data_IF_685599941753
#
_entry.id   IF_685599941753
#
_cell.length_a   1.000
_cell.length_b   1.000
_cell.length_c   1.000
_cell.angle_alpha   90.00
_cell.angle_beta   90.00
_cell.angle_gamma   90.00
#
_symmetry.space_group_name_H-M   'P 1'
#
loop_
_entity.id
_entity.type
_entity.pdbx_description
1 polymer ?
#
# COMPACT_ATOMS: atom_id res chain seq x y z
N UNK A 1 19.98 23.90 -2.46
CA UNK A 1 20.89 23.00 -3.56
C UNK A 1 19.89 22.43 -4.57
N UNK A 2 20.23 22.09 -5.35
CA UNK A 2 19.08 21.51 -6.52
C UNK A 2 19.95 20.97 -7.31
N UNK A 3 20.09 19.27 -6.87
CA UNK A 3 21.02 18.11 -7.38
C UNK A 3 20.28 17.95 -8.64
N UNK A 4 21.05 18.05 -9.86
CA UNK A 4 20.83 18.12 -11.24
C UNK A 4 19.66 15.85 -11.23
N UNK A 5 18.88 15.96 -12.42
CA UNK A 5 18.18 15.00 -12.07
C UNK A 5 17.46 14.67 -13.11
N UNK A 6 17.00 13.45 -13.56
CA UNK A 6 16.38 13.54 -14.52
C UNK A 6 15.03 12.11 -14.53
N UNK A 7 13.99 12.17 -15.09
CA UNK A 7 12.78 11.44 -14.76
C UNK A 7 12.81 10.06 -15.67
N UNK A 8 12.89 8.79 -15.45
CA UNK A 8 13.09 7.92 -16.72
C UNK A 8 11.89 6.92 -16.54
N UNK A 9 11.01 7.06 -17.74
CA UNK A 9 9.64 6.28 -17.15
C UNK A 9 10.61 4.64 -18.01
N UNK A 10 9.78 3.92 -16.40
CA UNK A 10 9.74 2.20 -16.55
C UNK A 10 11.43 2.04 -16.47
N UNK A 11 12.44 3.11 -15.85
CA UNK A 11 13.88 3.03 -15.53
C UNK A 11 14.21 2.19 -14.91
N UNK A 12 13.41 0.94 -13.93
CA UNK A 12 13.83 -0.13 -13.20
C UNK A 12 14.09 -1.10 -14.57
N UNK A 13 12.79 -1.44 -15.21
CA UNK A 13 13.86 -2.12 -17.04
C UNK A 13 14.82 -1.43 -17.49
N UNK A 14 15.55 -0.42 -17.18
CA UNK A 14 16.38 0.12 -18.42
C UNK A 14 17.82 0.39 -17.82
N UNK A 15 17.52 0.50 -15.99
CA UNK A 15 18.99 1.01 -15.49
C UNK A 15 19.14 0.23 -14.24
N UNK A 16 20.36 -0.59 -14.03
CA UNK A 16 20.57 -1.26 -12.94
C UNK A 16 20.59 -0.77 -11.15
N UNK A 17 20.97 0.80 -11.90
CA UNK A 17 20.30 1.55 -10.49
C UNK A 17 19.45 1.89 -10.12
N UNK A 18 18.50 2.03 -10.68
CA UNK A 18 16.85 2.39 -10.33
C UNK A 18 15.77 0.69 -10.09
N UNK A 19 16.60 -0.15 -10.73
CA UNK A 19 16.57 -1.97 -10.64
C UNK A 19 16.82 -2.27 -9.16
N UNK A 20 18.08 -1.57 -8.71
CA UNK A 20 18.85 -2.34 -7.23
C UNK A 20 17.31 -0.67 -6.44
N UNK A 21 17.36 -0.24 -6.23
CA UNK A 21 16.52 0.77 -5.66
C UNK A 21 15.73 0.33 -5.74
N UNK A 22 14.64 -0.14 -6.54
CA UNK A 22 13.67 -0.41 -6.37
C UNK A 22 13.35 -1.88 -5.71
N UNK A 23 14.19 -2.84 -6.05
CA UNK A 23 14.49 -4.07 -5.31
C UNK A 23 14.38 -4.00 -3.86
N UNK A 24 15.32 -3.06 -3.12
CA UNK A 24 15.52 -2.77 -1.71
C UNK A 24 14.30 -1.99 -1.30
N UNK A 25 13.61 -1.18 -1.94
CA UNK A 25 12.49 -0.44 -1.69
C UNK A 25 11.05 -1.29 -1.35
N UNK A 26 10.89 -2.42 -2.46
CA UNK A 26 9.94 -3.65 -2.04
C UNK A 26 10.13 -4.38 -0.76
N UNK A 27 11.49 -4.91 -1.04
CA UNK A 27 11.53 -5.93 0.34
C UNK A 27 11.60 -5.26 1.81
N UNK A 28 12.12 -3.91 2.05
CA UNK A 28 11.76 -3.29 2.89
C UNK A 28 10.26 -3.04 3.04
N UNK A 29 9.68 -2.81 2.25
CA UNK A 29 8.02 -2.72 2.16
C UNK A 29 7.58 -3.71 2.80
N UNK A 30 7.75 -4.63 2.13
CA UNK A 30 7.29 -6.28 2.38
C UNK A 30 7.09 -6.69 3.79
N UNK A 31 8.41 -6.60 4.33
CA UNK A 31 8.99 -6.40 5.13
C UNK A 31 7.97 -5.87 7.08
N UNK A 32 7.64 -4.69 6.42
CA UNK A 32 7.04 -3.51 7.19
C UNK A 32 5.33 -4.04 7.58
N UNK A 33 4.90 -4.35 6.31
CA UNK A 33 3.57 -5.00 6.16
C UNK A 33 3.12 -6.23 6.61
N UNK A 34 4.46 -6.87 6.80
CA UNK A 34 4.58 -8.58 7.87
C UNK A 34 4.70 -8.10 9.28
N UNK A 35 5.38 -6.92 9.62
CA UNK A 35 5.36 -6.52 10.96
C UNK A 35 3.98 -6.08 11.24
N UNK A 36 3.64 -5.18 10.05
CA UNK A 36 2.24 -4.34 10.60
C UNK A 36 1.17 -5.58 10.38
N UNK A 37 1.26 -6.64 9.97
CA UNK A 37 0.10 -7.63 9.98
C UNK A 37 0.07 -8.22 11.67
N UNK A 38 1.09 -7.79 12.24
CA UNK A 38 2.10 -8.73 13.56
C UNK A 38 0.65 -7.72 14.47
N UNK A 39 0.99 -6.31 14.12
CA UNK A 39 0.51 -5.20 15.27
C UNK A 39 -0.92 -4.45 15.18
N UNK A 40 -1.62 -5.07 13.77
CA UNK A 40 -2.76 -4.99 13.64
C UNK A 40 -3.20 -6.18 12.94
N UNK A 41 -3.58 -6.98 13.61
CA UNK A 41 -4.62 -8.37 13.10
C UNK A 41 -5.73 -8.22 12.63
N UNK A 42 -6.16 -8.97 11.67
CA UNK A 42 -7.49 -9.41 11.30
C UNK A 42 -7.55 -8.77 9.83
N UNK A 43 -6.31 -7.44 9.36
CA UNK A 43 -6.66 -6.90 8.11
C UNK A 43 -5.71 -7.46 7.07
N UNK A 44 -5.16 -8.96 7.31
CA UNK A 44 -4.77 -9.75 5.96
C UNK A 44 -3.20 -8.67 5.04
N UNK A 45 -2.30 -7.93 6.03
CA UNK A 45 -1.15 -6.97 5.49
C UNK A 45 -0.24 -7.79 5.13
N UNK A 46 0.07 -8.83 5.25
CA UNK A 46 0.62 -9.91 5.05
C UNK A 46 0.40 -11.01 3.47
N UNK A 47 -0.33 -10.61 2.85
CA UNK A 47 -0.81 -11.40 1.95
C UNK A 47 -0.89 -9.68 0.56
N UNK A 48 -1.53 -9.12 1.21
CA UNK A 48 -2.22 -7.66 0.17
C UNK A 48 -1.33 -6.54 0.10
N UNK A 49 -0.34 -6.68 1.32
CA UNK A 49 0.78 -5.64 1.39
C UNK A 49 -0.50 -4.18 1.35
N UNK A 50 -1.44 -4.01 2.00
CA UNK A 50 -2.13 -2.53 1.82
C UNK A 50 -2.80 -2.32 0.77
N UNK A 51 -3.07 -3.31 -0.40
CA UNK A 51 -3.67 -2.89 -1.77
C UNK A 51 -5.24 -3.40 -1.08
N UNK A 52 -5.87 -2.56 -2.29
CA UNK A 52 -7.29 -2.29 -1.31
C UNK A 52 -7.50 -4.02 -2.15
N UNK A 53 -7.61 -4.66 -2.40
CA UNK A 53 -8.03 -6.20 -2.51
C UNK A 53 -9.63 -6.22 -1.36
N UNK A 54 -10.63 -7.39 -2.09
CA UNK A 54 -11.46 -7.58 -1.84
C UNK A 54 -11.71 -7.77 -0.42
N UNK A 55 -10.48 -8.59 0.47
CA UNK A 55 -10.34 -9.14 1.10
C UNK A 55 -9.57 -7.87 2.40
N UNK A 56 -9.20 -7.02 1.69
CA UNK A 56 -8.28 -5.74 2.75
C UNK A 56 -9.92 -4.86 2.83
N UNK A 57 -10.84 -4.37 1.88
CA UNK A 57 -11.96 -3.65 1.78
C UNK A 57 -13.11 -4.57 2.68
N UNK A 58 -13.20 -5.65 3.01
CA UNK A 58 -14.46 -6.44 3.95
C UNK A 58 -13.69 -6.24 5.37
N UNK A 59 -12.53 -6.36 5.93
CA UNK A 59 -11.51 -6.03 6.59
C UNK A 59 -11.66 -4.93 7.11
N UNK A 60 -11.53 -3.83 6.52
CA UNK A 60 -12.14 -2.44 6.99
C UNK A 60 -13.90 -2.06 6.91
N UNK A 61 -14.38 -2.67 6.77
CA UNK A 61 -15.73 -3.14 7.15
C UNK A 61 -15.92 -3.53 8.24
N UNK A 62 -15.20 -4.43 8.73
CA UNK A 62 -15.42 -5.68 9.79
C UNK A 62 -14.84 -4.77 11.06
N UNK A 63 -13.60 -4.52 11.00
CA UNK A 63 -12.84 -3.81 12.05
C UNK A 63 -12.60 -2.46 11.99
N UNK A 64 -12.95 -1.86 11.00
CA UNK A 64 -13.05 0.02 10.92
C UNK A 64 -11.78 0.45 9.82
N UNK A 65 -11.24 1.52 10.00
CA UNK A 65 -9.90 1.82 9.57
C UNK A 65 -9.01 2.32 10.88
N UNK A 66 -7.87 1.90 10.24
CA UNK A 66 -6.46 2.24 11.36
C UNK A 66 -5.70 3.76 11.04
N UNK A 67 -5.40 3.96 11.86
CA UNK A 67 -3.79 5.10 11.47
C UNK A 67 -2.83 4.56 10.19
N UNK A 68 -3.17 3.48 9.83
CA UNK A 68 -1.95 3.31 8.46
C UNK A 68 -2.43 3.19 7.38
N UNK A 69 -4.18 3.67 7.33
CA UNK A 69 -4.80 3.80 6.15
C UNK A 69 -4.66 4.64 5.74
N UNK A 70 -4.46 5.22 4.79
CA UNK A 70 -4.51 6.68 3.66
C UNK A 70 -5.63 7.37 4.18
N UNK A 71 -6.64 8.03 4.46
CA UNK A 71 -7.79 8.50 4.59
C UNK A 71 -7.84 9.69 3.25
N UNK A 72 -7.00 10.29 2.74
CA UNK A 72 -7.36 10.57 1.59
C UNK A 72 -7.47 10.09 0.75
N UNK A 73 -7.79 8.57 0.18
CA UNK A 73 -7.65 7.57 -0.51
C UNK A 73 -9.14 6.85 -0.11
N UNK A 74 -9.67 6.47 -1.27
CA UNK A 74 -11.22 5.41 -1.23
C UNK A 74 -11.12 4.13 -0.58
N UNK A 75 -11.21 3.90 0.28
CA UNK A 75 -11.18 3.37 1.59
C UNK A 75 -12.09 1.67 1.04
N UNK A 76 -13.54 2.30 1.01
CA UNK A 76 -14.69 1.90 0.96
C UNK A 76 -15.26 2.48 -0.50
N UNK A 77 -16.33 1.45 -1.15
CA UNK A 77 -17.38 2.08 -2.30
C UNK A 77 -18.26 3.45 -1.63
N UNK A 78 -18.53 4.63 -2.39
CA UNK A 78 -18.97 5.51 -2.18
C UNK A 78 -20.49 5.02 -1.57
N UNK A 79 -21.09 5.21 -0.49
CA UNK A 79 -22.60 5.08 -0.25
C UNK A 79 -23.33 6.09 -1.36
N UNK A 80 -23.62 5.10 -1.91
CA UNK A 80 -24.83 5.55 -3.18
C UNK A 80 -26.16 5.56 -2.75
N UNK A 81 -26.24 5.20 -2.26
CA UNK A 81 -28.12 4.62 -1.23
C UNK A 81 -28.35 5.22 0.30
N UNK A 82 -29.17 5.83 0.09
CA UNK A 82 -29.85 6.41 1.12
C UNK A 82 -31.10 5.22 1.55
N UNK A 83 -31.01 4.18 2.71
CA UNK A 83 -32.30 3.60 2.12
C UNK A 83 -32.50 4.04 3.46
N UNK A 84 -34.18 4.49 3.34
CA UNK A 84 -35.03 4.77 3.78
C UNK A 84 -36.02 3.41 4.99
#
# INVERSE_FOLDING_TARGET
HQVAYHCIVRGDGKYYSIAAASVLAKTYRDDYMSQLHKKVPGYGFINHKGYPTKAHRAAIVKYGITNYHRRSFQLLDKQLEINF
#
